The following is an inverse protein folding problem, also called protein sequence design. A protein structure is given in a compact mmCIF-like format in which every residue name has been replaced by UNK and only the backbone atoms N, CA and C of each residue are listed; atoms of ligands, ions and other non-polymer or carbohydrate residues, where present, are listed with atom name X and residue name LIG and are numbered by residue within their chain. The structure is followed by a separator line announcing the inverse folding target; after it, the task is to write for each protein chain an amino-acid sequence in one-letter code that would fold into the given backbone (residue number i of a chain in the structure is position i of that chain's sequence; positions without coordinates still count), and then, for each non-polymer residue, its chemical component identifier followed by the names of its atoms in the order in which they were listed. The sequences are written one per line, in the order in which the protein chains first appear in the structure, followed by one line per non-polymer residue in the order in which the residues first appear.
data_IF_648426883079
#
_entry.id   IF_648426883079
#
_cell.length_a   1.000
_cell.length_b   1.000
_cell.length_c   1.000
_cell.angle_alpha   90.00
_cell.angle_beta   90.00
_cell.angle_gamma   90.00
#
_symmetry.space_group_name_H-M   'P 1'
#
loop_
_entity.id
_entity.type
_entity.pdbx_description
1 polymer ?
#
# COMPACT_ATOMS: atom_id res chain seq x y z
N UNK A 1 22.46 -0.31 -7.54
CA UNK A 1 23.29 0.48 -7.86
C UNK A 1 22.95 1.64 -7.20
N UNK A 2 23.57 2.98 -6.64
CA UNK A 2 24.02 4.12 -5.79
C UNK A 2 25.17 4.65 -6.81
N UNK A 3 24.41 6.44 -7.27
CA UNK A 3 25.70 7.35 -8.04
C UNK A 3 25.00 8.60 -7.03
N UNK A 4 26.27 9.36 -6.85
CA UNK A 4 25.89 10.45 -5.67
C UNK A 4 27.20 11.68 -6.78
N UNK A 5 26.43 12.64 -7.04
CA UNK A 5 26.75 13.54 -8.01
C UNK A 5 27.22 14.70 -7.22
N UNK A 6 28.03 15.32 -6.58
CA UNK A 6 28.03 16.54 -5.30
C UNK A 6 28.38 18.08 -6.70
N UNK A 7 27.13 18.70 -6.89
CA UNK A 7 27.36 19.71 -7.61
C UNK A 7 28.00 20.72 -6.69
N UNK A 8 27.84 21.00 -5.67
CA UNK A 8 28.46 22.12 -4.99
C UNK A 8 28.66 21.54 -3.62
N UNK A 9 29.35 22.69 -2.54
CA UNK A 9 29.62 22.70 -1.33
C UNK A 9 27.79 22.40 -0.51
N UNK A 10 27.15 22.76 -1.30
CA UNK A 10 25.55 22.34 -0.80
C UNK A 10 24.84 21.62 -1.42
N UNK A 11 25.53 21.62 -2.40
CA UNK A 11 24.16 20.94 -3.35
C UNK A 11 24.93 19.41 -4.12
N UNK A 12 24.01 18.51 -3.86
CA UNK A 12 23.92 17.37 -4.44
C UNK A 12 23.06 16.91 -5.48
N UNK A 13 23.17 16.25 -6.72
CA UNK A 13 22.14 15.13 -7.11
C UNK A 13 22.56 13.38 -6.68
N UNK A 14 21.54 12.35 -6.91
CA UNK A 14 21.76 11.42 -6.68
C UNK A 14 20.70 10.39 -7.81
N UNK A 15 21.09 9.32 -7.74
CA UNK A 15 20.63 8.19 -8.46
C UNK A 15 20.69 6.79 -8.30
N UNK A 16 19.54 6.39 -7.68
CA UNK A 16 19.13 5.02 -7.45
C UNK A 16 18.83 3.69 -8.00
N UNK A 17 19.32 2.81 -8.27
CA UNK A 17 18.59 1.75 -8.94
C UNK A 17 18.67 0.15 -8.46
N UNK A 18 17.45 -0.41 -7.86
CA UNK A 18 17.73 -1.54 -7.08
C UNK A 18 16.67 -2.53 -8.13
N UNK A 19 17.19 -3.81 -7.73
CA UNK A 19 16.50 -4.79 -8.29
C UNK A 19 15.95 -5.17 -7.28
N UNK A 20 15.33 -6.79 -7.08
CA UNK A 20 14.98 -7.42 -6.22
C UNK A 20 14.13 -8.77 -6.63
N UNK A 21 14.81 -9.47 -7.07
CA UNK A 21 14.07 -10.99 -7.68
C UNK A 21 13.92 -12.03 -6.49
N UNK A 22 12.53 -12.38 -6.81
CA UNK A 22 11.93 -13.29 -5.48
C UNK A 22 11.74 -14.65 -6.39
N UNK A 23 12.16 -16.01 -6.01
CA UNK A 23 11.65 -17.26 -6.41
C UNK A 23 11.55 -17.70 -5.31
N UNK A 24 10.67 -18.95 -6.07
CA UNK A 24 10.67 -20.01 -4.87
C UNK A 24 8.96 -20.61 -4.85
N UNK A 25 9.00 -21.13 -3.56
CA UNK A 25 7.52 -22.19 -3.23
C UNK A 25 6.88 -21.38 -1.91
N UNK A 26 5.36 -20.30 -1.91
CA UNK A 26 5.11 -20.42 -0.84
C UNK A 26 3.80 -21.19 -0.98
N UNK A 27 2.26 -21.03 -0.12
CA UNK A 27 1.43 -21.84 -0.48
C UNK A 27 -0.15 -20.59 -0.16
N UNK A 28 -0.68 -20.91 -0.77
CA UNK A 28 -2.10 -20.56 -1.66
C UNK A 28 -3.30 -21.08 -0.57
N UNK A 29 -3.94 -20.40 -0.01
CA UNK A 29 -4.83 -20.95 0.29
C UNK A 29 -6.41 -20.90 -0.53
N UNK A 30 -7.02 -22.18 -1.10
CA UNK A 30 -8.27 -22.19 -2.04
C UNK A 30 -9.37 -22.61 -1.74
N UNK A 31 -10.37 -22.38 -1.69
CA UNK A 31 -11.60 -22.29 -2.05
C UNK A 31 -11.96 -23.65 -3.00
N UNK A 32 -12.47 -24.65 -2.62
CA UNK A 32 -12.73 -25.83 -3.49
C UNK A 32 -13.98 -26.33 -2.84
N UNK A 33 -15.42 -25.54 -3.11
CA UNK A 33 -16.70 -25.99 -2.91
C UNK A 33 -16.91 -25.92 -1.35
N UNK A 34 -17.06 -26.47 -0.53
CA UNK A 34 -17.43 -26.30 0.57
C UNK A 34 -15.97 -27.28 1.92
N UNK A 35 -14.85 -26.85 1.43
CA UNK A 35 -13.38 -27.12 1.29
C UNK A 35 -12.12 -25.94 1.25
N UNK A 36 -11.33 -25.86 2.19
CA UNK A 36 -10.52 -25.27 2.00
C UNK A 36 -9.41 -25.90 1.97
N UNK A 37 -8.38 -25.83 0.68
CA UNK A 37 -7.53 -26.31 0.44
C UNK A 37 -5.95 -25.69 0.91
N UNK A 38 -4.96 -26.13 1.27
CA UNK A 38 -3.77 -25.48 0.78
C UNK A 38 -3.01 -25.57 -0.04
N UNK A 39 -2.77 -25.32 -1.15
CA UNK A 39 -1.65 -25.67 -2.32
C UNK A 39 -0.74 -24.86 -2.47
N UNK A 40 0.29 -25.72 -2.56
CA UNK A 40 2.13 -24.76 -3.20
C UNK A 40 1.84 -23.94 -4.20
N UNK A 41 2.18 -22.62 -3.92
CA UNK A 41 2.53 -21.59 -4.95
C UNK A 41 3.49 -21.12 -5.20
N UNK A 42 3.85 -21.46 -6.20
CA UNK A 42 4.91 -21.13 -7.01
C UNK A 42 5.85 -19.59 -7.04
N UNK A 43 6.18 -18.68 -6.39
CA UNK A 43 6.64 -17.52 -6.55
C UNK A 43 7.84 -17.23 -7.64
N UNK A 44 7.71 -16.47 -8.59
CA UNK A 44 8.66 -16.14 -9.47
C UNK A 44 7.88 -14.04 -9.44
N UNK A 45 8.89 -13.51 -9.41
CA UNK A 45 8.53 -12.08 -8.72
C UNK A 45 9.63 -10.87 -9.10
N UNK A 46 9.49 -10.31 -9.83
CA UNK A 46 10.75 -8.96 -9.35
C UNK A 46 10.11 -7.69 -9.26
N UNK A 47 10.56 -6.81 -8.67
CA UNK A 47 10.89 -5.61 -8.17
C UNK A 47 11.79 -4.62 -8.52
N UNK A 48 11.63 -3.74 -9.95
CA UNK A 48 12.99 -2.45 -9.99
C UNK A 48 12.16 -1.66 -9.13
N UNK A 49 13.29 -0.64 -8.89
CA UNK A 49 13.02 0.59 -7.91
C UNK A 49 14.20 1.16 -8.35
N UNK A 50 13.36 2.72 -9.18
CA UNK A 50 14.37 3.82 -9.49
C UNK A 50 14.02 4.71 -8.32
N UNK A 51 15.26 5.74 -8.32
CA UNK A 51 14.96 7.02 -7.41
C UNK A 51 16.15 8.01 -8.41
N UNK A 52 15.36 9.58 -8.32
CA UNK A 52 16.29 10.37 -9.18
C UNK A 52 16.05 11.82 -8.10
N UNK A 53 17.12 12.38 -7.38
CA UNK A 53 16.84 13.02 -6.67
C UNK A 53 17.85 14.51 -6.68
N UNK A 54 17.89 15.66 -5.75
CA UNK A 54 18.35 16.43 -5.22
C UNK A 54 18.39 16.97 -3.90
N UNK A 55 19.57 16.93 -3.23
CA UNK A 55 19.73 17.48 -1.91
C UNK A 55 20.54 18.81 -1.81
N UNK A 56 19.99 19.81 -0.99
CA UNK A 56 20.32 20.55 -0.78
C UNK A 56 20.58 20.88 1.45
N UNK A 57 21.68 20.71 1.17
CA UNK A 57 22.46 20.61 2.87
C UNK A 57 23.13 22.37 3.36
N UNK A 58 22.55 22.79 3.90
CA UNK A 58 22.61 24.31 4.27
C UNK A 58 23.54 24.13 5.98
N UNK A 59 23.35 25.20 6.30
CA UNK A 59 24.85 24.82 7.48
C UNK A 59 23.38 24.81 8.62
N UNK A 60 22.44 24.92 9.01
CA UNK A 60 21.12 24.44 9.77
C UNK A 60 19.69 24.05 8.98
N UNK A 61 19.78 24.00 7.74
CA UNK A 61 18.60 23.35 7.35
C UNK A 61 19.17 22.58 5.84
N UNK A 62 18.64 21.16 5.47
CA UNK A 62 18.30 20.46 4.63
C UNK A 62 17.00 20.43 4.02
N UNK A 63 17.01 19.94 2.85
CA UNK A 63 16.17 19.66 1.58
C UNK A 63 16.54 19.15 0.28
N UNK A 64 15.56 18.01 0.74
CA UNK A 64 15.44 16.59 -0.75
C UNK A 64 14.56 16.42 -1.25
N UNK A 65 14.66 16.75 -2.68
CA UNK A 65 13.42 16.16 -3.47
C UNK A 65 13.86 15.21 -4.41
N UNK A 66 12.90 14.00 -4.55
CA UNK A 66 13.35 13.10 -5.42
C UNK A 66 11.89 12.60 -6.07
N UNK A 67 11.77 11.92 -7.24
CA UNK A 67 11.32 11.00 -7.98
C UNK A 67 11.54 9.04 -8.09
N UNK A 68 10.53 8.93 -7.57
CA UNK A 68 10.50 7.48 -7.22
C UNK A 68 9.69 6.71 -7.81
N UNK A 69 10.22 5.58 -9.05
CA UNK A 69 9.31 4.47 -9.30
C UNK A 69 9.72 3.07 -9.11
N UNK A 70 8.83 2.45 -8.67
CA UNK A 70 8.70 1.28 -8.54
C UNK A 70 7.87 -0.11 -9.03
N UNK A 71 8.28 -0.47 -10.41
CA UNK A 71 7.56 -2.16 -10.97
C UNK A 71 7.73 -2.91 -10.32
N UNK A 72 6.46 -3.74 -10.26
CA UNK A 72 6.63 -5.19 -9.94
C UNK A 72 5.97 -5.76 -10.72
N UNK A 73 6.69 -7.18 -11.40
CA UNK A 73 6.08 -7.94 -12.32
C UNK A 73 6.18 -9.18 -11.60
N UNK A 74 4.99 -10.01 -11.96
CA UNK A 74 4.84 -11.52 -11.56
C UNK A 74 4.63 -12.14 -13.43
N UNK A 75 5.43 -13.02 -12.94
CA UNK A 75 6.01 -13.91 -14.49
C UNK A 75 4.84 -15.07 -14.21
N UNK A 76 3.83 -15.01 -13.35
CA UNK A 76 2.72 -15.99 -13.35
C UNK A 76 1.32 -15.38 -12.89
N UNK A 77 0.10 -15.29 -14.31
CA UNK A 77 -0.87 -14.38 -14.29
C UNK A 77 -1.82 -15.32 -13.76
N UNK A 78 -1.65 -16.27 -12.85
CA UNK A 78 -2.75 -17.11 -12.30
C UNK A 78 -1.88 -18.57 -11.63
N UNK A 79 -2.55 -19.41 -10.40
CA UNK A 79 -2.65 -20.49 -10.15
C UNK A 79 -3.00 -21.39 -10.61
N UNK A 80 -3.35 -22.92 -10.97
CA UNK A 80 -4.29 -23.58 -11.60
C UNK A 80 -3.56 -25.35 -10.98
N UNK A 81 -4.84 -25.77 -10.43
CA UNK A 81 -4.65 -27.08 -9.56
C UNK A 81 -5.97 -28.36 -9.92
N UNK A 82 -5.25 -29.26 -9.99
CA UNK A 82 -6.22 -30.32 -9.73
C UNK A 82 -7.12 -30.16 -8.90
N UNK A 83 -8.58 -30.79 -9.49
CA UNK A 83 -9.89 -30.94 -8.56
C UNK A 83 -9.53 -31.91 -8.10
N UNK A 84 -9.48 -32.28 -6.63
CA UNK A 84 -9.44 -33.35 -5.92
C UNK A 84 -10.65 -34.32 -5.82
N UNK A 85 -11.83 -33.53 -6.08
CA UNK A 85 -12.96 -34.34 -6.26
C UNK A 85 -13.33 -34.03 -7.42
N UNK A 86 -14.17 -35.28 -7.70
CA UNK A 86 -14.63 -36.01 -8.45
C UNK A 86 -15.81 -34.85 -9.42
N UNK A 87 -15.14 -34.43 -10.32
CA UNK A 87 -15.68 -33.28 -11.01
C UNK A 87 -17.33 -33.25 -11.17
N UNK A 88 -17.85 -31.99 -10.23
CA UNK A 88 -19.26 -31.94 -10.63
C UNK A 88 -19.35 -30.85 -11.73
N UNK A 89 -20.11 -30.90 -12.68
CA UNK A 89 -20.42 -30.06 -14.08
C UNK A 89 -18.92 -30.07 -14.99
N UNK A 90 -18.11 -31.29 -14.83
CA UNK A 90 -16.86 -31.33 -15.73
C UNK A 90 -15.67 -30.89 -15.40
N UNK A 91 -15.61 -29.73 -13.92
CA UNK A 91 -14.76 -29.00 -13.88
C UNK A 91 -13.31 -29.97 -12.93
N UNK A 92 -12.10 -30.18 -13.87
CA UNK A 92 -11.17 -30.50 -13.48
C UNK A 92 -10.03 -30.30 -13.03
N UNK A 93 -10.12 -28.90 -12.82
CA UNK A 93 -9.42 -27.73 -12.36
C UNK A 93 -9.90 -26.79 -11.85
N UNK A 94 -9.09 -26.50 -10.91
CA UNK A 94 -9.63 -24.90 -10.17
C UNK A 94 -8.45 -23.56 -10.88
N UNK A 95 -8.77 -22.59 -10.32
CA UNK A 95 -7.72 -21.32 -10.99
C UNK A 95 -8.08 -20.33 -9.42
N UNK A 96 -7.06 -19.26 -9.78
CA UNK A 96 -7.42 -18.07 -9.15
C UNK A 96 -6.19 -17.24 -9.75
N UNK A 97 -6.26 -16.04 -9.84
CA UNK A 97 -5.23 -14.93 -9.74
C UNK A 97 -4.02 -14.81 -9.35
N UNK A 98 -2.76 -14.32 -9.44
CA UNK A 98 -2.11 -14.25 -8.47
C UNK A 98 -1.77 -12.39 -8.61
N UNK A 99 -1.02 -11.93 -7.87
CA UNK A 99 -0.94 -10.40 -7.61
C UNK A 99 -0.76 -9.91 -9.13
N UNK A 100 -1.19 -8.88 -9.58
CA UNK A 100 -1.10 -8.23 -10.86
C UNK A 100 0.01 -7.48 -10.97
N UNK A 101 0.45 -7.50 -11.90
CA UNK A 101 1.63 -6.67 -12.51
C UNK A 101 1.19 -5.22 -11.87
N UNK A 102 1.91 -3.99 -11.52
CA UNK A 102 1.69 -2.61 -10.89
C UNK A 102 2.65 -1.64 -10.66
N UNK A 103 2.59 -0.65 -10.88
CA UNK A 103 3.45 0.53 -10.92
C UNK A 103 3.44 1.22 -9.09
N UNK A 104 4.08 1.83 -8.99
CA UNK A 104 3.82 3.12 -7.64
C UNK A 104 5.05 3.93 -8.38
N UNK A 105 4.34 4.96 -8.57
CA UNK A 105 5.07 6.54 -8.95
C UNK A 105 4.93 7.51 -7.75
N UNK A 106 5.84 8.20 -7.56
CA UNK A 106 6.20 9.25 -6.60
C UNK A 106 7.15 10.35 -6.34
N UNK A 107 6.43 11.50 -6.04
CA UNK A 107 7.43 12.75 -5.47
C UNK A 107 7.35 12.50 -4.15
N UNK A 108 8.65 12.72 -3.51
CA UNK A 108 9.17 12.41 -2.13
C UNK A 108 10.08 13.92 -2.02
N UNK A 109 9.28 14.53 -0.86
CA UNK A 109 10.28 15.96 -0.56
C UNK A 109 10.28 15.79 1.13
N UNK A 110 11.53 15.77 1.63
CA UNK A 110 11.98 16.11 3.21
C UNK A 110 13.04 17.22 3.33
N UNK A 111 12.54 17.84 3.98
CA UNK A 111 13.02 19.53 4.58
C UNK A 111 13.12 18.95 5.91
N UNK A 112 14.47 19.83 6.40
CA UNK A 112 14.59 20.03 7.91
C UNK A 112 15.01 21.23 8.54
N UNK A 113 15.15 21.95 9.41
CA UNK A 113 15.95 23.29 10.20
C UNK A 113 16.35 22.96 11.42
N UNK A 114 17.23 23.47 12.19
CA UNK A 114 17.55 23.41 13.45
C UNK A 114 17.80 25.07 13.75
N UNK A 115 17.25 25.43 14.60
CA UNK A 115 17.05 27.10 15.25
C UNK A 115 17.78 26.90 16.63
N UNK A 116 17.93 28.23 17.12
CA UNK A 116 18.22 28.17 18.66
C UNK A 116 16.99 27.27 19.40
N UNK A 117 17.50 27.17 20.71
CA UNK A 117 17.17 26.33 22.12
C UNK A 117 17.10 24.88 21.86
N UNK A 118 17.94 24.15 20.84
CA UNK A 118 17.90 23.03 19.82
C UNK A 118 16.65 22.72 19.46
N UNK A 119 16.21 23.71 18.84
CA UNK A 119 14.65 23.64 18.21
C UNK A 119 15.43 22.97 16.38
N UNK A 120 14.13 21.62 16.19
CA UNK A 120 14.49 21.16 15.29
C UNK A 120 12.92 21.06 14.63
N UNK A 121 12.89 21.29 13.38
CA UNK A 121 11.60 20.87 12.82
C UNK A 121 11.73 20.32 11.49
N UNK A 122 10.80 19.52 11.27
CA UNK A 122 11.18 18.20 10.29
C UNK A 122 9.78 18.29 9.58
N UNK A 123 10.01 18.33 8.15
CA UNK A 123 8.91 18.09 7.08
C UNK A 123 9.16 17.14 6.16
N UNK A 124 7.83 16.58 5.85
CA UNK A 124 7.89 15.36 4.57
C UNK A 124 6.56 15.21 4.46
N UNK A 125 6.61 15.29 2.71
CA UNK A 125 5.28 15.09 2.30
C UNK A 125 6.01 14.03 0.88
N UNK A 126 4.84 13.06 0.36
CA UNK A 126 4.69 12.09 -0.59
C UNK A 126 3.60 12.29 -1.34
N UNK A 127 3.61 12.38 -2.36
CA UNK A 127 2.49 12.39 -3.24
C UNK A 127 2.47 11.41 -4.79
N UNK A 128 2.12 10.26 -4.29
CA UNK A 128 2.49 9.17 -4.95
C UNK A 128 0.71 8.52 -6.18
N UNK A 129 1.15 7.72 -6.86
CA UNK A 129 -0.11 7.44 -7.87
C UNK A 129 0.59 5.94 -7.71
N UNK A 130 -0.57 4.51 -7.76
CA UNK A 130 -0.92 3.39 -8.12
C UNK A 130 -1.49 2.91 -9.24
N UNK A 131 -0.68 2.44 -9.90
CA UNK A 131 -1.04 1.73 -11.27
C UNK A 131 -0.96 0.19 -11.44
N UNK A 132 -2.64 -0.17 -12.15
CA UNK A 132 -2.36 -1.69 -12.77
C UNK A 132 -3.22 -1.47 -14.08
N UNK A 133 -2.86 -2.47 -14.79
CA UNK A 133 -3.60 -2.71 -16.26
C UNK A 133 -3.52 -4.04 -16.62
N UNK A 134 -3.44 -5.32 -15.54
CA UNK A 134 -2.91 -6.76 -16.14
C UNK A 134 -4.52 -6.97 -16.16
N UNK A 135 -4.29 -8.29 -17.34
CA UNK A 135 -5.30 -8.63 -18.15
C UNK A 135 -6.51 -9.30 -16.97
N UNK A 136 -7.81 -9.17 -16.64
CA UNK A 136 -8.66 -9.94 -15.60
C UNK A 136 -8.55 -11.44 -16.72
N UNK A 137 -8.29 -12.36 -15.57
CA UNK A 137 -8.73 -13.82 -15.95
C UNK A 137 -10.20 -13.98 -16.36
N UNK A 138 -10.29 -14.97 -17.53
CA UNK A 138 -11.48 -15.50 -17.90
C UNK A 138 -12.40 -16.29 -16.50
N UNK A 139 -13.60 -15.92 -16.52
CA UNK A 139 -14.13 -16.42 -14.97
C UNK A 139 -13.93 -18.15 -14.93
N UNK A 140 -13.80 -18.80 -16.08
CA UNK A 140 -13.44 -20.19 -16.44
C UNK A 140 -12.76 -20.68 -17.28
N UNK A 141 -12.01 -21.94 -17.11
CA UNK A 141 -11.48 -22.64 -17.99
C UNK A 141 -12.28 -23.66 -18.40
N UNK A 142 -13.21 -24.07 -17.18
CA UNK A 142 -14.18 -25.03 -17.36
C UNK A 142 -15.39 -25.50 -18.20
N UNK A 143 -15.19 -25.95 -19.85
CA UNK A 143 -16.16 -25.62 -20.77
C UNK A 143 -17.78 -26.09 -20.50
N UNK A 144 -17.74 -26.73 -19.27
CA UNK A 144 -18.96 -27.14 -18.84
C UNK A 144 -19.77 -26.12 -18.31
N UNK A 145 -19.36 -24.68 -17.67
CA UNK A 145 -19.69 -23.36 -17.13
C UNK A 145 -19.76 -22.98 -17.95
N UNK A 146 -20.99 -21.99 -18.10
CA UNK A 146 -21.28 -21.01 -19.09
C UNK A 146 -21.55 -19.46 -18.32
N UNK A 147 -20.38 -19.10 -18.19
CA UNK A 147 -20.71 -17.45 -17.59
C UNK A 147 -20.38 -16.99 -18.34
N UNK A 148 -21.57 -15.27 -18.10
CA UNK A 148 -21.44 -14.21 -19.16
C UNK A 148 -19.93 -13.57 -19.61
N UNK A 149 -19.93 -12.38 -20.05
CA UNK A 149 -18.60 -12.21 -20.70
C UNK A 149 -18.09 -11.49 -19.48
N UNK A 150 -16.92 -10.98 -19.22
CA UNK A 150 -16.45 -10.00 -18.88
C UNK A 150 -16.67 -8.71 -18.90
N UNK A 151 -16.70 -7.62 -18.22
CA UNK A 151 -17.36 -6.32 -18.39
C UNK A 151 -16.18 -5.23 -19.06
N UNK A 152 -14.53 -5.82 -18.87
CA UNK A 152 -13.67 -5.38 -19.47
C UNK A 152 -12.56 -5.88 -19.51
N UNK A 153 -11.44 -5.42 -20.18
CA UNK A 153 -10.58 -6.54 -20.39
C UNK A 153 -9.65 -6.31 -19.14
N UNK A 154 -9.36 -4.88 -18.82
CA UNK A 154 -8.56 -5.10 -17.34
C UNK A 154 -9.03 -4.50 -16.52
N UNK A 155 -8.96 -4.38 -15.29
CA UNK A 155 -9.46 -3.84 -13.75
C UNK A 155 -9.07 -2.31 -14.24
N UNK A 156 -7.50 -1.66 -14.66
CA UNK A 156 -7.13 -0.30 -15.01
C UNK A 156 -7.35 0.52 -13.24
N UNK A 157 -6.35 -0.13 -12.70
CA UNK A 157 -6.74 0.19 -11.52
C UNK A 157 -6.11 1.68 -11.44
N UNK A 158 -6.19 2.72 -10.17
CA UNK A 158 -5.82 3.73 -10.60
C UNK A 158 -5.89 4.26 -8.85
N UNK A 159 -5.11 4.40 -8.34
CA UNK A 159 -4.96 5.27 -6.72
C UNK A 159 -4.11 6.38 -6.64
N UNK A 160 -4.52 7.34 -5.64
CA UNK A 160 -3.58 8.51 -5.45
C UNK A 160 -3.19 8.17 -3.77
N UNK A 161 -1.96 8.19 -3.57
CA UNK A 161 -1.74 8.44 -2.03
C UNK A 161 -0.57 9.33 -1.70
N UNK A 162 -1.37 9.98 -0.94
CA UNK A 162 -0.48 11.22 0.02
C UNK A 162 -0.51 11.00 0.78
N UNK A 163 1.31 11.45 1.94
CA UNK A 163 1.60 11.29 3.13
C UNK A 163 2.03 13.07 3.15
N UNK A 164 1.56 13.52 4.18
CA UNK A 164 1.97 14.92 4.88
C UNK A 164 2.74 14.57 6.18
N UNK A 165 3.92 14.72 6.72
CA UNK A 165 4.35 14.49 8.05
C UNK A 165 5.41 15.71 8.29
N UNK A 166 5.03 16.37 9.75
CA UNK A 166 5.44 17.34 10.25
C UNK A 166 5.93 17.07 12.08
N UNK A 167 7.49 17.30 12.17
CA UNK A 167 7.86 17.09 13.46
C UNK A 167 8.41 17.95 14.27
N UNK A 168 8.65 18.61 15.47
CA UNK A 168 9.00 19.66 16.27
C UNK A 168 9.57 18.82 17.68
N UNK A 169 11.28 19.48 17.49
CA UNK A 169 11.78 18.86 19.16
C UNK A 169 12.32 20.44 19.15
N UNK A 170 12.56 20.68 20.74
CA UNK A 170 12.69 21.92 21.19
C UNK A 170 13.10 21.75 22.50
N UNK A 171 14.44 22.54 22.98
CA UNK A 171 14.72 22.85 24.29
C UNK A 171 14.21 24.13 24.69
N UNK A 172 13.29 24.91 24.94
CA UNK A 172 12.67 26.11 25.45
C UNK A 172 13.50 26.60 26.72
N UNK A 173 13.62 26.17 27.65
CA UNK A 173 14.48 26.09 28.90
C UNK A 173 14.95 24.98 29.06
N UNK A 174 16.21 25.05 29.79
CA UNK A 174 17.21 24.12 30.26
C UNK A 174 16.65 22.67 30.95
N UNK A 175 15.23 22.85 31.32
CA UNK A 175 14.67 22.01 31.86
C UNK A 175 13.16 21.92 31.18
N UNK A 176 13.37 22.04 30.45
CA UNK A 176 12.07 21.74 29.38
C UNK A 176 11.92 20.81 28.13
N UNK A 177 11.83 20.56 27.67
CA UNK A 177 11.50 19.63 26.12
C UNK A 177 10.43 18.99 25.68
N UNK A 178 10.08 19.65 24.42
CA UNK A 178 9.04 19.75 24.00
C UNK A 178 8.92 18.62 22.59
N UNK A 179 8.54 17.91 22.55
CA UNK A 179 8.15 16.98 21.18
C UNK A 179 6.76 17.04 20.35
N UNK A 180 6.57 17.20 19.74
CA UNK A 180 5.44 16.81 18.77
C UNK A 180 5.60 16.34 17.12
N UNK A 181 4.67 15.73 17.25
CA UNK A 181 4.68 15.43 15.42
C UNK A 181 3.23 14.81 14.92
N UNK A 182 2.61 15.48 13.60
CA UNK A 182 1.60 15.53 13.36
C UNK A 182 1.55 14.99 11.59
N UNK A 183 0.66 13.92 11.28
CA UNK A 183 0.49 13.21 10.08
C UNK A 183 -0.33 12.95 9.67
N UNK A 184 -0.97 13.34 8.21
CA UNK A 184 -1.85 12.87 7.37
C UNK A 184 -1.74 12.02 6.23
N UNK A 185 -2.08 11.10 6.54
CA UNK A 185 -2.11 10.08 4.99
C UNK A 185 -3.28 9.76 4.37
N UNK A 186 -3.53 10.10 3.21
CA UNK A 186 -4.66 9.99 2.12
C UNK A 186 -4.83 8.52 1.15
N UNK A 187 -5.57 7.47 0.77
CA UNK A 187 -5.50 6.78 -0.27
C UNK A 187 -6.71 7.21 -0.63
N UNK A 188 -6.85 7.29 -2.45
CA UNK A 188 -8.06 7.88 -2.94
C UNK A 188 -7.88 6.98 -4.39
N UNK A 189 -8.63 6.08 -4.17
CA UNK A 189 -9.26 5.19 -5.45
C UNK A 189 -9.86 5.85 -6.59
N UNK A 190 -9.50 5.92 -7.45
CA UNK A 190 -9.89 6.64 -8.88
C UNK A 190 -9.83 5.44 -9.80
N UNK A 191 -10.05 4.11 -9.50
CA UNK A 191 -10.31 3.24 -10.37
C UNK A 191 -11.95 3.23 -10.78
N UNK A 192 -12.05 2.89 -11.97
CA UNK A 192 -13.65 3.02 -12.43
C UNK A 192 -14.54 2.17 -12.45
N UNK A 193 -15.82 2.27 -11.68
CA UNK A 193 -16.49 0.86 -11.36
C UNK A 193 -16.95 0.18 -12.42
N UNK A 194 -16.80 -1.03 -11.99
CA UNK A 194 -16.65 -2.27 -12.86
C UNK A 194 -17.88 -3.30 -12.19
N UNK A 195 -18.81 -3.60 -12.86
CA UNK A 195 -19.94 -4.58 -12.22
C UNK A 195 -19.67 -5.72 -13.04
N UNK A 196 -19.75 -6.96 -12.53
CA UNK A 196 -19.83 -8.33 -13.17
C UNK A 196 -21.48 -8.32 -13.29
N UNK A 197 -22.10 -8.11 -14.33
CA UNK A 197 -23.14 -8.23 -14.04
C UNK A 197 -24.08 -10.00 -14.50
N UNK A 198 -23.58 -10.61 -14.94
CA UNK A 198 -24.11 -11.65 -15.14
C UNK A 198 -23.28 -12.68 -13.87
N UNK A 199 -22.71 -12.35 -12.87
CA UNK A 199 -22.28 -12.71 -11.60
C UNK A 199 -21.04 -13.24 -11.60
N UNK A 200 -20.47 -14.34 -11.36
CA UNK A 200 -19.33 -14.80 -11.09
C UNK A 200 -19.53 -16.50 -11.11
N UNK A 201 -17.77 -16.97 -10.77
CA UNK A 201 -17.74 -17.95 -10.70
C UNK A 201 -16.83 -19.07 -9.49
N UNK A 202 -17.52 -19.62 -8.95
CA UNK A 202 -17.06 -20.06 -8.11
C UNK A 202 -16.14 -21.42 -7.69
N UNK A 203 -14.85 -21.44 -7.50
CA UNK A 203 -13.60 -22.62 -7.59
C UNK A 203 -13.84 -23.30 -8.66
N UNK A 204 -13.92 -22.85 -10.33
CA UNK A 204 -14.39 -23.15 -11.38
C UNK A 204 -15.33 -23.86 -11.87
N UNK A 205 -16.37 -24.22 -10.78
CA UNK A 205 -17.61 -25.22 -10.98
C UNK A 205 -18.63 -24.65 -10.85
N UNK A 206 -19.15 -23.14 -10.31
CA UNK A 206 -20.46 -22.86 -9.60
C UNK A 206 -20.38 -21.64 -10.68
N UNK A 207 -21.50 -21.49 -11.31
CA UNK A 207 -21.91 -19.97 -12.11
C UNK A 207 -22.90 -19.53 -11.01
N UNK A 208 -22.99 -18.23 -9.80
CA UNK A 208 -23.92 -17.57 -9.43
C UNK A 208 -24.08 -16.20 -10.40
N UNK A 209 -25.42 -16.01 -10.52
CA UNK A 209 -25.88 -15.41 -11.41
C UNK A 209 -25.94 -13.89 -10.54
N UNK A 210 -25.60 -13.36 -10.04
CA UNK A 210 -26.00 -12.65 -9.11
C UNK A 210 -24.67 -11.18 -9.08
N UNK A 211 -25.25 -9.75 -9.27
CA UNK A 211 -24.83 -8.58 -9.98
C UNK A 211 -23.31 -8.56 -9.26
N UNK A 212 -22.60 -8.23 -9.34
CA UNK A 212 -21.33 -8.10 -8.07
C UNK A 212 -20.59 -6.44 -8.73
N UNK A 213 -20.52 -5.65 -7.65
CA UNK A 213 -19.46 -4.61 -8.08
C UNK A 213 -18.70 -4.54 -6.82
N UNK A 214 -17.72 -4.86 -6.93
CA UNK A 214 -16.80 -4.52 -5.99
C UNK A 214 -16.06 -3.07 -5.65
N UNK A 215 -16.16 -2.74 -4.31
CA UNK A 215 -16.37 -1.55 -3.54
C UNK A 215 -14.96 -1.14 -3.74
N UNK A 216 -15.06 0.63 -3.90
CA UNK A 216 -13.63 0.99 -3.76
C UNK A 216 -13.39 1.16 -2.42
N UNK A 217 -11.99 1.70 -2.08
CA UNK A 217 -11.20 1.78 -0.98
C UNK A 217 -10.56 2.69 -0.85
N UNK A 218 -11.07 3.59 -0.24
CA UNK A 218 -10.28 5.10 0.42
C UNK A 218 -10.03 5.27 1.83
N UNK A 219 -9.23 5.69 1.84
CA UNK A 219 -9.03 6.42 3.27
C UNK A 219 -8.54 7.81 3.52
N UNK A 220 -8.59 8.29 5.05
CA UNK A 220 -8.00 9.48 5.41
C UNK A 220 -7.97 9.17 6.79
N UNK A 221 -6.89 9.99 7.25
CA UNK A 221 -6.10 9.35 8.09
C UNK A 221 -5.51 10.54 8.67
N UNK A 222 -5.72 11.00 10.06
CA UNK A 222 -5.04 12.10 10.89
C UNK A 222 -4.46 11.81 12.51
N UNK A 223 -3.26 11.97 12.32
CA UNK A 223 -2.47 11.51 13.53
C UNK A 223 -1.65 13.05 14.12
N UNK A 224 -2.12 13.06 15.37
CA UNK A 224 -1.05 14.35 16.18
C UNK A 224 -0.51 13.63 17.56
N UNK A 225 0.60 14.29 17.62
CA UNK A 225 1.16 13.68 19.23
C UNK A 225 1.84 15.21 19.82
N UNK A 226 2.01 15.06 21.10
CA UNK A 226 2.87 15.97 21.59
C UNK A 226 3.19 14.93 23.11
N UNK A 227 4.38 15.78 23.25
CA UNK A 227 4.95 15.34 24.54
C UNK A 227 5.66 16.27 25.14
N UNK A 228 5.65 16.92 26.61
CA UNK A 228 6.65 17.84 27.34
C UNK A 228 7.24 17.10 28.09
N UNK A 229 8.74 16.91 28.28
CA UNK A 229 9.63 16.33 29.40
C UNK A 229 9.70 17.80 30.13
N UNK A 230 9.79 17.67 31.71
CA UNK A 230 10.03 18.54 32.77
C UNK A 230 10.89 17.86 33.75
N UNK A 231 12.44 17.96 33.66
CA UNK A 231 13.61 17.77 34.53
C UNK A 231 13.16 18.49 35.96
N UNK A 232 12.67 17.72 36.62
CA UNK A 232 12.36 18.12 38.24
C UNK A 232 13.71 18.47 39.17
N UNK A 233 13.95 17.30 39.10
CA UNK A 233 15.81 17.08 39.46
C UNK A 233 16.81 16.46 38.46
N UNK A 234 17.90 16.04 38.85
CA UNK A 234 18.67 15.70 38.35
C UNK A 234 18.58 13.83 37.80
N UNK A 235 17.62 13.52 38.62
CA UNK A 235 16.99 11.87 38.50
C UNK A 235 15.60 11.67 38.13
N UNK A 236 15.23 12.83 38.19
CA UNK A 236 13.64 12.56 38.24
C UNK A 236 13.12 13.32 37.18
N UNK A 237 12.18 13.03 36.30
CA UNK A 237 11.92 13.59 35.22
C UNK A 237 10.40 13.49 34.88
N UNK A 238 9.90 14.45 34.59
CA UNK A 238 7.51 14.39 34.91
C UNK A 238 7.40 14.09 33.17
N UNK A 239 6.86 13.80 32.38
CA UNK A 239 5.95 13.23 31.37
C UNK A 239 4.68 13.74 31.26
N UNK A 240 4.39 14.59 30.55
CA UNK A 240 3.08 14.72 29.87
C UNK A 240 2.50 14.63 28.82
N UNK A 241 1.67 14.16 27.81
CA UNK A 241 1.59 13.99 26.65
C UNK A 241 0.33 14.06 26.32
N UNK A 242 -0.20 14.10 25.05
CA UNK A 242 -1.01 14.05 24.39
C UNK A 242 -1.36 13.53 22.90
N UNK A 243 -2.16 12.47 22.72
CA UNK A 243 -2.34 11.80 21.01
C UNK A 243 -3.39 11.90 20.75
N UNK A 244 -3.61 12.11 19.32
CA UNK A 244 -5.26 11.58 18.76
C UNK A 244 -5.16 11.15 17.43
N UNK A 245 -6.13 10.52 16.98
CA UNK A 245 -6.35 9.72 15.56
C UNK A 245 -7.25 9.97 15.19
N UNK A 246 -7.73 10.49 14.09
CA UNK A 246 -9.12 10.49 13.20
C UNK A 246 -8.79 9.22 12.03
N UNK A 247 -9.27 8.80 12.20
CA UNK A 247 -9.36 7.96 10.58
C UNK A 247 -10.76 7.48 10.16
N UNK A 248 -10.89 8.17 8.67
CA UNK A 248 -12.39 8.21 7.82
C UNK A 248 -11.84 7.23 6.41
N UNK A 249 -12.88 6.47 6.41
CA UNK A 249 -12.77 4.96 5.69
C UNK A 249 -13.89 5.31 4.80
N UNK A 250 -14.21 4.93 3.21
CA UNK A 250 -15.29 4.39 2.75
C UNK A 250 -16.16 3.34 3.17
N UNK A 251 -17.29 3.87 3.22
CA UNK A 251 -18.17 3.20 4.24
C UNK A 251 -18.53 1.56 3.63
N UNK A 252 -18.09 0.78 3.74
CA UNK A 252 -18.27 -0.62 3.41
C UNK A 252 -19.49 -1.22 3.73
N UNK A 253 -20.29 -1.15 3.07
CA UNK A 253 -22.12 -1.94 3.49
C UNK A 253 -21.93 -3.64 4.08
N UNK A 254 -20.58 -3.28 5.12
CA UNK A 254 -20.96 -4.50 5.88
C UNK A 254 -22.07 -4.10 6.82
N UNK A 255 -23.35 -5.29 6.73
CA UNK A 255 -24.51 -5.33 7.81
C UNK A 255 -24.12 -6.14 8.74
N UNK A 256 -23.56 -4.97 9.71
CA UNK A 256 -23.14 -5.35 10.89
C UNK A 256 -24.40 -5.59 11.93
N UNK A 257 -24.65 -6.65 11.40
CA UNK A 257 -25.46 -7.35 13.20
C UNK A 257 -24.76 -7.35 14.03
N UNK A 258 -24.57 -6.55 14.61
CA UNK A 258 -23.82 -6.63 15.81
C UNK A 258 -24.90 -6.93 16.78
N UNK A 259 -25.88 -8.13 17.01
CA UNK A 259 -26.41 -8.58 18.41
C UNK A 259 -25.56 -8.60 19.47
N UNK A 260 -25.34 -7.71 20.09
CA UNK A 260 -25.08 -7.39 21.26
C UNK A 260 -25.94 -8.08 22.11
N UNK A 261 -25.68 -9.35 22.81
CA UNK A 261 -26.18 -10.06 23.93
C UNK A 261 -25.32 -9.37 24.99
N UNK A 262 -26.09 -8.50 25.78
CA UNK A 262 -25.32 -8.04 26.44
C UNK A 262 -24.74 -9.00 27.70
#
# INVERSE_FOLDING_TARGET
VAVDWRLSKAFAAFANFRREDKEGTGYAGVGNFTTALQIPEPLDSTIDSYELGVQWNGKSAFARLSYFVQEYDDELNGLTWDNPYVPFNGATTGRMATAPDNEMEQILLSAGAHFAYDTSIGFNAIFGKLSQDDALLPFTTNAGVSPGALPRASLNGDADVNHFGLTLATHPLDKIRVRGSASYDERKDNTRSITFADGYVESDMFSFPDSITPERYDYERLRGEIEGEYRLYDNVRLFVGARGEELKRTEQDVDKTTEGTG
#
